data_IF_185940573874
#
_entry.id   IF_185940573874
#
_cell.length_a   1.000
_cell.length_b   1.000
_cell.length_c   1.000
_cell.angle_alpha   90.00
_cell.angle_beta   90.00
_cell.angle_gamma   90.00
#
_symmetry.space_group_name_H-M   'P 1'
#
loop_
_entity.id
_entity.type
_entity.pdbx_description
1 polymer ?
#
# COMPACT_ATOMS: atom_id res chain seq x y z
N UNK A 1 -17.83 2.04 5.45
CA UNK A 1 -17.21 2.41 6.67
C UNK A 1 -17.46 3.62 7.42
N UNK A 2 -17.39 4.63 6.72
CA UNK A 2 -17.00 6.19 7.14
C UNK A 2 -18.63 6.20 8.70
N UNK A 3 -18.00 6.54 9.51
CA UNK A 3 -18.99 6.75 10.55
C UNK A 3 -19.73 5.38 11.24
N UNK A 4 -19.54 4.16 10.55
CA UNK A 4 -20.15 2.93 10.90
C UNK A 4 -18.89 2.12 11.48
N UNK A 5 -18.13 2.19 10.90
CA UNK A 5 -16.96 1.35 11.68
C UNK A 5 -15.40 1.79 11.55
N UNK A 6 -14.50 1.35 12.18
CA UNK A 6 -13.32 1.69 12.03
C UNK A 6 -12.59 0.55 11.48
N UNK A 7 -11.68 1.34 9.96
CA UNK A 7 -11.34 1.01 9.27
C UNK A 7 -9.75 1.50 9.49
N UNK A 8 -8.88 0.50 10.19
CA UNK A 8 -7.18 0.55 10.04
C UNK A 8 -6.41 1.28 8.70
N UNK A 9 -6.09 2.32 8.39
CA UNK A 9 -5.37 2.64 6.93
C UNK A 9 -4.10 3.63 7.40
N UNK A 10 -3.00 3.58 6.68
CA UNK A 10 -1.56 4.14 6.66
C UNK A 10 -2.07 5.56 6.05
N UNK A 11 -1.21 6.72 6.59
CA UNK A 11 -1.02 8.12 5.80
C UNK A 11 -0.01 8.71 6.06
N UNK A 12 0.45 9.83 5.58
CA UNK A 12 1.50 10.10 5.88
C UNK A 12 1.49 12.10 5.70
N UNK A 13 1.01 12.52 7.07
CA UNK A 13 0.45 13.65 7.21
C UNK A 13 1.99 14.45 7.19
N UNK A 14 2.01 15.82 6.37
CA UNK A 14 2.93 16.77 6.15
C UNK A 14 2.47 17.75 7.12
N UNK A 15 1.17 17.99 6.98
CA UNK A 15 0.66 19.29 8.03
C UNK A 15 -0.11 19.02 8.76
N UNK A 16 -0.09 19.50 10.32
CA UNK A 16 -1.32 19.39 11.01
C UNK A 16 -0.78 20.72 11.62
N UNK A 17 -2.01 21.33 11.92
CA UNK A 17 -2.77 22.76 12.58
C UNK A 17 -3.73 22.10 13.31
N UNK A 18 -3.18 22.48 14.91
CA UNK A 18 -4.59 21.65 15.87
C UNK A 18 -5.15 23.16 16.20
N UNK A 19 -4.82 24.43 15.79
CA UNK A 19 -5.67 25.23 16.16
C UNK A 19 -6.70 25.28 15.56
N UNK A 20 -6.48 25.57 14.35
CA UNK A 20 -6.96 25.70 12.78
C UNK A 20 -8.27 24.00 12.63
N UNK A 21 -7.42 23.36 13.23
CA UNK A 21 -8.05 21.58 13.14
C UNK A 21 -8.43 21.15 11.48
N UNK A 22 -6.46 21.47 11.15
CA UNK A 22 -6.66 20.84 9.70
C UNK A 22 -5.54 19.88 9.41
N UNK A 23 -5.30 19.00 9.44
CA UNK A 23 -4.31 17.95 8.98
C UNK A 23 -4.54 18.03 6.82
N UNK A 24 -3.39 18.56 6.85
CA UNK A 24 -2.87 17.87 5.31
C UNK A 24 -1.71 16.30 5.48
N UNK A 25 -2.47 15.48 4.43
CA UNK A 25 -2.04 14.36 4.16
C UNK A 25 -2.03 13.22 3.29
N UNK A 26 -0.85 12.71 2.81
CA UNK A 26 -0.87 12.02 1.83
C UNK A 26 -1.39 10.64 1.96
N UNK A 27 -2.25 10.17 1.01
CA UNK A 27 -2.73 8.71 1.30
C UNK A 27 -2.97 8.17 -0.36
N UNK A 28 -2.44 6.97 -0.36
CA UNK A 28 -2.28 6.43 -1.82
C UNK A 28 -1.74 7.12 -2.93
N UNK A 29 -2.64 7.52 -3.88
CA UNK A 29 -1.76 8.71 -5.15
C UNK A 29 -2.29 10.19 -4.98
N UNK A 30 -2.80 10.22 -3.70
CA UNK A 30 -3.67 11.91 -3.66
C UNK A 30 -2.83 12.45 -2.12
N UNK A 31 -3.13 13.93 -2.29
CA UNK A 31 -3.03 14.50 -1.01
C UNK A 31 -4.57 15.48 -0.93
N UNK A 32 -4.89 15.17 0.50
CA UNK A 32 -5.98 15.22 0.94
C UNK A 32 -6.10 15.90 2.45
N UNK A 33 -7.11 16.64 2.92
CA UNK A 33 -7.16 18.04 3.89
C UNK A 33 -8.04 17.29 4.36
N UNK A 34 -8.23 17.23 6.20
CA UNK A 34 -9.53 16.42 7.06
C UNK A 34 -9.12 17.55 7.75
N UNK A 35 -10.59 18.38 8.20
CA UNK A 35 -10.74 19.27 8.92
C UNK A 35 -11.94 19.18 9.91
N UNK A 36 -11.80 20.01 10.91
CA UNK A 36 -13.09 20.26 11.75
C UNK A 36 -13.41 19.32 12.17
N UNK A 37 -14.47 18.37 12.44
CA UNK A 37 -15.49 17.34 12.97
C UNK A 37 -14.49 16.10 12.71
N UNK A 38 -14.05 15.95 11.65
CA UNK A 38 -13.12 14.92 11.30
C UNK A 38 -12.13 15.02 12.05
N UNK A 39 -10.56 16.13 11.78
CA UNK A 39 -9.85 16.64 12.66
C UNK A 39 -10.37 15.68 14.01
N UNK A 40 -11.35 16.38 14.62
CA UNK A 40 -11.16 16.10 16.20
C UNK A 40 -11.79 14.52 16.40
N UNK A 41 -12.50 13.81 15.38
CA UNK A 41 -12.91 12.33 15.50
C UNK A 41 -11.58 11.32 15.40
N UNK A 42 -10.20 11.94 14.66
CA UNK A 42 -9.35 10.91 14.23
C UNK A 42 -8.43 11.26 15.43
N UNK A 43 -8.13 12.22 16.13
CA UNK A 43 -7.35 12.66 17.25
C UNK A 43 -8.26 12.19 18.69
N UNK A 44 -9.26 11.90 18.54
CA UNK A 44 -10.45 11.41 19.89
C UNK A 44 -10.43 13.23 20.86
N UNK A 45 -10.46 13.80 20.33
CA UNK A 45 -10.22 15.46 20.55
C UNK A 45 -11.85 16.06 21.31
N UNK A 46 -12.99 15.37 20.60
CA UNK A 46 -14.05 15.34 21.57
C UNK A 46 -14.12 15.51 22.92
N UNK A 47 -14.95 16.69 23.50
CA UNK A 47 -15.64 16.39 24.74
C UNK A 47 -15.97 15.09 25.74
N UNK A 48 -16.54 14.54 24.79
CA UNK A 48 -16.86 13.08 25.14
C UNK A 48 -16.07 11.89 24.14
N UNK A 49 -14.82 11.90 24.72
CA UNK A 49 -13.85 10.64 24.13
C UNK A 49 -14.45 9.46 23.60
N UNK A 50 -14.55 8.82 22.85
CA UNK A 50 -14.87 7.32 22.78
C UNK A 50 -13.79 6.68 23.53
N UNK A 51 -14.64 5.71 24.26
CA UNK A 51 -13.43 4.92 24.88
C UNK A 51 -12.87 3.54 24.10
N UNK A 52 -13.14 3.20 23.18
CA UNK A 52 -12.86 2.66 22.53
C UNK A 52 -11.68 2.44 20.82
N UNK A 53 -11.54 4.01 20.73
CA UNK A 53 -10.89 4.58 19.90
C UNK A 53 -9.38 4.18 19.89
N UNK A 54 -8.97 3.15 18.64
CA UNK A 54 -7.56 3.13 18.90
C UNK A 54 -6.64 4.28 18.78
N UNK A 55 -6.26 4.93 19.13
CA UNK A 55 -5.02 5.61 19.21
C UNK A 55 -4.22 6.06 17.57
N UNK A 56 -4.19 6.82 17.05
CA UNK A 56 -2.95 6.58 15.45
C UNK A 56 -1.90 6.22 16.57
N UNK A 57 -1.15 5.21 15.60
CA UNK A 57 0.62 4.73 16.51
C UNK A 57 0.80 5.76 15.09
N UNK A 58 2.24 6.62 15.31
CA UNK A 58 2.54 7.37 15.14
C UNK A 58 3.69 7.12 14.92
N UNK A 59 4.86 7.01 13.91
CA UNK A 59 6.21 7.19 13.70
C UNK A 59 6.98 8.43 12.93
N UNK A 60 7.41 9.43 13.48
CA UNK A 60 8.40 10.28 13.14
C UNK A 60 9.39 9.96 12.09
N UNK A 61 9.73 10.56 10.48
CA UNK A 61 10.83 10.22 9.61
C UNK A 61 11.34 11.65 9.95
N UNK A 62 12.72 11.24 10.21
CA UNK A 62 13.65 12.48 9.95
C UNK A 62 14.42 12.49 8.98
N UNK A 63 13.89 13.12 8.16
CA UNK A 63 15.00 13.53 7.28
C UNK A 63 16.07 14.52 6.94
N UNK A 64 17.12 13.87 6.38
CA UNK A 64 18.35 14.71 6.62
C UNK A 64 18.60 15.83 5.45
N UNK A 65 18.37 16.44 5.56
CA UNK A 65 18.38 17.64 4.26
C UNK A 65 19.90 17.15 3.70
N UNK A 66 21.03 17.48 4.27
CA UNK A 66 22.29 17.22 3.57
C UNK A 66 22.22 15.68 2.60
N UNK A 67 21.64 14.65 3.15
CA UNK A 67 21.14 13.56 2.56
C UNK A 67 20.67 13.45 1.30
N UNK A 68 19.59 14.46 1.62
CA UNK A 68 18.62 14.63 0.38
C UNK A 68 19.25 15.47 -1.13
N UNK A 69 20.11 16.30 -0.24
CA UNK A 69 20.65 17.48 -1.48
C UNK A 69 22.27 16.81 -1.73
N UNK A 70 22.95 15.84 -0.93
CA UNK A 70 23.60 14.85 -1.62
C UNK A 70 23.27 14.33 -2.84
N UNK A 71 21.47 13.65 -2.80
CA UNK A 71 21.47 12.41 -3.67
C UNK A 71 21.20 11.51 -3.21
N UNK A 72 21.09 10.35 -4.20
CA UNK A 72 21.12 8.84 -3.56
C UNK A 72 22.36 8.22 -3.99
N UNK A 73 22.76 8.49 -5.33
CA UNK A 73 23.66 8.41 -6.14
C UNK A 73 23.27 7.03 -6.73
N UNK A 74 24.24 5.87 -6.79
CA UNK A 74 23.40 4.55 -7.33
C UNK A 74 23.40 4.14 -6.19
N UNK A 75 22.72 4.29 -4.62
CA UNK A 75 22.33 3.41 -4.02
C UNK A 75 20.75 2.69 -4.09
N UNK A 76 20.32 3.22 -4.66
CA UNK A 76 18.77 2.78 -5.21
C UNK A 76 18.82 1.70 -5.77
N UNK A 77 19.99 1.72 -7.14
CA UNK A 77 20.34 0.96 -7.95
C UNK A 77 20.91 -0.46 -7.78
N UNK A 78 21.45 -0.52 -6.45
CA UNK A 78 22.35 -1.34 -5.86
C UNK A 78 21.34 -2.08 -4.66
N UNK A 79 20.48 -1.30 -3.82
CA UNK A 79 19.18 -1.76 -3.44
C UNK A 79 18.30 -3.14 -4.27
N UNK A 80 18.03 -2.24 -6.09
CA UNK A 80 17.38 -2.85 -6.53
C UNK A 80 17.70 -4.22 -7.29
N UNK A 81 19.38 -4.39 -6.88
CA UNK A 81 19.65 -5.27 -7.46
C UNK A 81 19.96 -6.36 -6.27
N UNK A 82 20.28 -5.63 -4.81
CA UNK A 82 20.00 -6.93 -3.82
C UNK A 82 18.49 -7.75 -3.31
N UNK A 83 17.72 -6.86 -3.76
CA UNK A 83 16.57 -7.37 -3.83
C UNK A 83 16.72 -8.09 -4.79
N UNK A 84 16.62 -8.06 -5.56
CA UNK A 84 16.42 -9.11 -6.91
C UNK A 84 17.15 -10.20 -6.97
N UNK A 85 18.46 -10.28 -6.25
CA UNK A 85 19.96 -11.24 -5.84
C UNK A 85 18.98 -12.07 -5.00
N UNK A 86 18.29 -11.89 -4.34
CA UNK A 86 17.42 -12.83 -2.80
C UNK A 86 15.55 -13.00 -3.42
N UNK A 87 15.50 -13.09 -4.70
CA UNK A 87 14.35 -13.89 -4.86
C UNK A 87 14.33 -14.83 -5.19
N UNK A 88 13.07 -15.53 -4.25
CA UNK A 88 12.91 -16.88 -4.50
C UNK A 88 12.95 -17.97 -6.12
N UNK A 89 13.44 -18.94 -6.21
CA UNK A 89 13.53 -19.28 -7.02
C UNK A 89 11.79 -19.88 -7.85
N UNK A 90 12.29 -19.92 -9.24
CA UNK A 90 10.72 -19.98 -9.57
C UNK A 90 9.58 -18.81 -10.14
N UNK A 91 8.64 -19.01 -10.40
CA UNK A 91 7.20 -18.21 -10.82
C UNK A 91 6.46 -17.99 -9.43
N UNK A 92 6.60 -16.77 -8.87
CA UNK A 92 5.80 -16.68 -7.56
C UNK A 92 4.07 -16.56 -7.58
N UNK A 93 4.08 -16.16 -9.28
CA UNK A 93 2.22 -15.89 -9.58
C UNK A 93 2.36 -17.74 -9.35
N UNK A 94 2.84 -18.37 -10.31
CA UNK A 94 2.21 -19.81 -10.30
C UNK A 94 2.10 -20.30 -8.75
N UNK A 95 3.15 -20.13 -7.89
CA UNK A 95 2.87 -20.13 -6.62
C UNK A 95 1.75 -20.06 -5.88
N UNK A 96 1.28 -18.73 -6.10
CA UNK A 96 0.43 -17.96 -5.70
C UNK A 96 -0.98 -18.82 -6.45
N UNK A 97 -1.34 -18.95 -8.12
CA UNK A 97 -2.25 -19.47 -8.40
C UNK A 97 -2.67 -21.16 -7.57
N UNK A 98 -1.79 -21.73 -7.50
CA UNK A 98 -1.63 -23.09 -6.88
C UNK A 98 -2.25 -22.81 -5.31
N UNK A 99 -1.75 -21.86 -4.41
CA UNK A 99 -2.34 -21.38 -3.55
C UNK A 99 -3.74 -21.25 -3.51
N UNK A 100 -4.00 -20.19 -4.53
CA UNK A 100 -5.59 -19.66 -4.48
C UNK A 100 -6.35 -21.07 -4.78
N UNK A 101 -6.27 -22.22 -5.83
CA UNK A 101 -6.92 -23.09 -6.25
C UNK A 101 -6.87 -23.79 -4.94
N UNK A 102 -5.97 -24.19 -3.98
CA UNK A 102 -5.94 -24.79 -3.09
C UNK A 102 -7.24 -24.86 -1.87
N UNK A 103 -6.92 -23.41 -1.81
CA UNK A 103 -8.07 -22.44 -0.22
C UNK A 103 -9.43 -22.30 -0.90
N UNK A 104 -9.95 -22.22 -2.10
CA UNK A 104 -10.97 -22.58 -2.36
C UNK A 104 -12.00 -22.90 -1.66
N UNK A 105 -11.74 -24.68 -1.41
CA UNK A 105 -13.12 -25.34 -0.29
C UNK A 105 -12.78 -24.76 0.88
N UNK A 106 -11.92 -23.82 1.56
CA UNK A 106 -11.69 -23.81 2.68
C UNK A 106 -12.57 -22.46 2.65
N UNK A 107 -12.10 -21.66 2.00
CA UNK A 107 -12.63 -20.22 1.96
C UNK A 107 -14.55 -20.38 1.71
N UNK A 108 -15.05 -21.19 0.65
CA UNK A 108 -16.03 -21.68 0.73
C UNK A 108 -17.10 -21.77 1.75
N UNK A 109 -16.16 -23.05 2.32
CA UNK A 109 -17.06 -23.48 3.51
C UNK A 109 -17.00 -22.78 5.21
N UNK A 110 -15.86 -21.66 4.84
CA UNK A 110 -15.73 -20.25 6.32
C UNK A 110 -16.63 -18.86 5.67
N UNK A 111 -17.38 -19.39 3.99
CA UNK A 111 -18.54 -17.99 4.57
C UNK A 111 -17.49 -16.96 3.75
N UNK A 112 -18.74 -15.39 3.46
CA UNK A 112 -18.38 -14.29 2.81
C UNK A 112 -17.76 -13.71 3.31
N UNK A 113 -17.39 -13.67 4.38
CA UNK A 113 -16.40 -12.79 5.54
C UNK A 113 -15.19 -13.05 5.43
N UNK A 114 -15.12 -14.31 5.15
CA UNK A 114 -13.75 -15.25 5.11
C UNK A 114 -12.93 -15.03 3.49
N UNK A 115 -13.65 -15.16 2.78
CA UNK A 115 -14.09 -14.66 1.25
C UNK A 115 -13.37 -13.19 0.85
N UNK A 116 -14.17 -12.38 1.83
CA UNK A 116 -13.56 -10.53 1.45
C UNK A 116 -12.21 -10.90 2.35
N UNK A 117 -11.97 -11.78 3.35
CA UNK A 117 -10.57 -10.85 4.13
C UNK A 117 -9.69 -11.63 3.30
N UNK A 118 -9.84 -13.28 2.80
CA UNK A 118 -8.67 -13.76 1.84
C UNK A 118 -8.50 -12.96 0.43
N UNK A 119 -9.89 -12.74 -0.27
CA UNK A 119 -9.48 -12.33 -1.38
C UNK A 119 -8.68 -10.56 -1.15
N UNK A 120 -9.04 -9.63 -0.40
CA UNK A 120 -8.14 -8.39 -0.22
C UNK A 120 -6.81 -8.93 0.38
N UNK A 121 -6.28 -10.09 1.19
CA UNK A 121 -5.22 -10.10 1.54
C UNK A 121 -3.95 -10.71 0.60
N UNK A 122 -4.97 -11.65 -0.18
CA UNK A 122 -4.18 -11.99 -1.61
C UNK A 122 -4.15 -11.21 -2.81
N UNK A 123 -5.17 -10.71 -3.44
CA UNK A 123 -4.95 -10.74 -4.62
C UNK A 123 -5.03 -8.91 -5.06
N UNK A 124 -5.85 -8.39 -3.67
CA UNK A 124 -5.93 -6.89 -3.81
C UNK A 124 -4.06 -6.37 -3.09
N UNK A 125 -3.51 -7.09 -2.43
CA UNK A 125 -2.27 -6.90 -2.12
C UNK A 125 -1.04 -7.26 -3.54
N UNK A 126 -1.31 -8.51 -4.03
CA UNK A 126 -0.68 -8.84 -5.04
C UNK A 126 -0.79 -7.91 -6.33
N UNK A 127 -2.27 -7.52 -6.81
CA UNK A 127 -2.44 -6.57 -7.70
C UNK A 127 -1.81 -4.97 -7.57
N UNK A 128 -1.66 -4.40 -6.06
CA UNK A 128 -0.91 -3.34 -5.82
C UNK A 128 0.64 -3.12 -5.88
N UNK A 129 1.08 -4.71 -5.28
CA UNK A 129 2.53 -4.58 -5.57
C UNK A 129 3.17 -4.69 -6.95
N UNK A 130 2.22 -5.51 -7.62
CA UNK A 130 2.78 -5.33 -9.37
C UNK A 130 2.46 -3.80 -9.71
N UNK A 131 1.36 -3.32 -9.31
CA UNK A 131 0.97 -1.84 -9.88
C UNK A 131 2.78 -0.87 -9.62
N UNK A 132 2.67 -0.68 -8.27
CA UNK A 132 4.13 -0.39 -7.53
C UNK A 132 5.75 -0.80 -8.28
N UNK A 133 5.34 -2.32 -8.56
CA UNK A 133 6.43 -2.58 -9.30
C UNK A 133 6.72 -2.32 -10.93
N UNK A 134 5.67 -1.79 -11.69
CA UNK A 134 5.81 -1.34 -12.59
C UNK A 134 6.29 0.23 -12.66
N UNK A 135 5.99 1.46 -11.70
CA UNK A 135 6.27 2.27 -11.39
C UNK A 135 7.44 2.84 -10.59
N UNK A 136 8.08 1.62 -10.24
CA UNK A 136 9.96 1.41 -9.79
C UNK A 136 10.71 1.00 -10.64
N UNK A 137 9.94 0.16 -12.12
CA UNK A 137 11.12 -0.10 -13.15
C UNK A 137 11.08 1.18 -13.67
N UNK A 138 10.22 1.43 -13.92
CA UNK A 138 10.47 2.78 -14.92
C UNK A 138 11.06 3.90 -13.74
N UNK A 139 11.22 3.97 -12.63
CA UNK A 139 12.04 4.87 -11.85
C UNK A 139 13.13 4.63 -12.15
N UNK A 140 13.75 3.61 -12.15
CA UNK A 140 14.83 2.52 -11.85
C UNK A 140 15.35 2.93 -13.07
N UNK A 141 15.02 2.79 -14.48
CA UNK A 141 15.22 3.33 -15.84
C UNK A 141 15.80 4.77 -15.95
N UNK A 142 15.70 5.42 -15.24
CA UNK A 142 15.25 6.88 -15.47
C UNK A 142 16.72 7.30 -14.43
N UNK A 143 17.05 6.25 -13.69
CA UNK A 143 17.87 6.21 -12.52
C UNK A 143 19.45 5.54 -13.18
N UNK A 144 19.50 4.68 -14.62
CA UNK A 144 20.35 4.43 -15.15
C UNK A 144 20.11 2.94 -15.12
N UNK A 145 19.50 2.60 -14.71
CA UNK A 145 18.93 0.90 -15.31
C UNK A 145 18.39 0.94 -16.32
N UNK A 146 19.44 1.23 -17.32
CA UNK A 146 18.74 1.28 -19.08
C UNK A 146 17.81 -0.57 -19.02
N UNK A 147 16.64 -0.46 -19.48
CA UNK A 147 15.95 -1.42 -20.43
C UNK A 147 15.01 -1.79 -19.02
N UNK A 148 15.15 -1.25 -17.60
CA UNK A 148 14.30 -1.85 -16.69
C UNK A 148 12.56 -1.31 -16.93
N UNK A 149 12.24 0.05 -17.75
CA UNK A 149 11.25 -0.23 -18.18
C UNK A 149 10.32 -1.04 -19.09
N UNK A 150 11.09 -1.87 -19.63
CA UNK A 150 10.78 -2.78 -20.47
C UNK A 150 9.71 -3.62 -19.50
N UNK A 151 10.07 -4.15 -18.34
CA UNK A 151 9.19 -4.59 -17.55
C UNK A 151 7.64 -4.26 -16.94
N UNK A 152 7.65 -2.97 -17.30
CA UNK A 152 6.56 -2.38 -16.84
C UNK A 152 5.09 -2.81 -16.91
N UNK A 153 4.85 -2.72 -18.26
CA UNK A 153 3.98 -3.88 -18.93
C UNK A 153 3.54 -4.58 -18.31
N UNK A 154 4.23 -5.20 -17.99
CA UNK A 154 3.85 -7.14 -17.36
C UNK A 154 3.32 -6.61 -16.46
N UNK A 155 4.04 -6.09 -15.26
CA UNK A 155 3.61 -5.87 -14.44
C UNK A 155 2.13 -4.87 -14.26
N UNK A 156 1.85 -4.37 -14.94
CA UNK A 156 0.54 -3.63 -15.09
C UNK A 156 -0.73 -4.73 -15.82
N UNK A 157 -0.19 -5.64 -16.75
CA UNK A 157 -1.00 -6.82 -17.27
C UNK A 157 -1.47 -7.95 -15.30
N UNK A 158 -0.25 -7.99 -15.32
CA UNK A 158 -0.08 -9.01 -13.56
C UNK A 158 -1.42 -8.19 -12.58
N UNK A 159 -1.37 -6.93 -12.39
CA UNK A 159 -2.07 -5.71 -11.93
C UNK A 159 -3.78 -6.09 -12.16
N UNK A 160 -3.87 -6.08 -13.46
CA UNK A 160 -4.81 -6.00 -13.92
C UNK A 160 -5.61 -6.89 -14.14
N UNK A 161 -4.95 -8.33 -14.22
CA UNK A 161 -5.49 -9.67 -14.10
C UNK A 161 -5.80 -10.18 -12.68
N UNK A 162 -5.21 -9.56 -11.11
CA UNK A 162 -5.43 -9.37 -10.13
C UNK A 162 -6.91 -9.15 -9.76
N UNK A 163 -7.11 -7.88 -10.40
CA UNK A 163 -8.45 -7.14 -10.27
C UNK A 163 -9.56 -7.93 -10.76
N UNK A 164 -9.42 -8.18 -11.79
CA UNK A 164 -10.74 -9.31 -12.76
C UNK A 164 -10.81 -10.45 -12.06
N UNK A 165 -9.79 -10.79 -11.80
CA UNK A 165 -9.92 -12.52 -10.83
C UNK A 165 -10.99 -11.62 -9.51
N UNK A 166 -10.36 -10.71 -8.67
CA UNK A 166 -10.90 -10.25 -7.35
C UNK A 166 -12.75 -9.91 -7.87
N UNK A 167 -12.79 -9.58 -8.79
CA UNK A 167 -14.22 -9.34 -9.40
C UNK A 167 -14.87 -10.07 -9.60
N UNK A 168 -14.27 -10.99 -10.67
CA UNK A 168 -15.42 -12.51 -11.02
C UNK A 168 -15.63 -13.33 -9.91
N UNK A 169 -14.96 -13.59 -8.73
CA UNK A 169 -15.12 -14.08 -7.66
C UNK A 169 -15.66 -13.81 -6.76
N UNK A 170 -16.10 -12.58 -6.63
CA UNK A 170 -17.32 -11.68 -5.78
C UNK A 170 -18.61 -11.52 -6.38
#
# INVERSE_FOLDING_TARGET
SYRNQHTKTTIVPNLVNRDDKVMGYFHNRGYFDLTGADFDGIFNLAPEPHAEVLLPYVEQIRVDSAVLDAGFGDRDLDVARAHLARRAPGNPVDALARRIVADIPLVQTAGPDAFHLWSFGLLRQFGATAELAANYVEYLDGRGATGAAAAAPHFRDAASGAKAVQFRIC
#
